data_IF_432942035156
#
_entry.id   IF_432942035156
#
_cell.length_a   1.000
_cell.length_b   1.000
_cell.length_c   1.000
_cell.angle_alpha   90.00
_cell.angle_beta   90.00
_cell.angle_gamma   90.00
#
_symmetry.space_group_name_H-M   'P 1'
#
loop_
_entity.id
_entity.type
_entity.pdbx_description
1 polymer ?
#
# COMPACT_ATOMS: atom_id res chain seq x y z
N UNK A 1 -11.40 -18.35 15.36
CA UNK A 1 -12.80 -17.90 15.59
C UNK A 1 -13.14 -17.14 13.93
N UNK A 2 -12.12 -16.55 13.18
CA UNK A 2 -12.15 -16.49 11.97
C UNK A 2 -11.93 -17.76 11.00
N UNK A 3 -10.93 -18.33 11.04
CA UNK A 3 -10.21 -19.33 9.90
C UNK A 3 -11.28 -20.70 9.40
N UNK A 4 -12.47 -20.30 11.17
CA UNK A 4 -13.47 -21.95 10.73
C UNK A 4 -14.23 -21.95 9.60
N UNK A 5 -14.75 -20.76 9.40
CA UNK A 5 -15.48 -20.19 8.12
C UNK A 5 -15.16 -19.38 6.91
N UNK A 6 -13.88 -19.94 6.37
CA UNK A 6 -12.84 -19.25 5.43
C UNK A 6 -12.79 -20.45 4.18
N UNK A 7 -13.47 -19.89 3.04
CA UNK A 7 -13.62 -20.95 1.82
C UNK A 7 -12.38 -20.58 0.81
N UNK A 8 -11.82 -21.37 0.85
CA UNK A 8 -10.19 -21.26 -0.17
C UNK A 8 -10.46 -21.27 -1.69
N UNK A 9 -10.40 -20.04 -2.56
CA UNK A 9 -10.46 -20.32 -3.72
C UNK A 9 -9.44 -21.19 -4.47
N UNK A 10 -9.46 -21.99 -4.70
CA UNK A 10 -8.61 -22.94 -5.55
C UNK A 10 -8.28 -22.80 -6.91
N UNK A 11 -9.55 -22.58 -7.34
CA UNK A 11 -9.51 -22.50 -9.19
C UNK A 11 -10.95 -21.76 -9.70
N UNK A 12 -10.65 -21.91 -10.77
CA UNK A 12 -11.60 -21.19 -11.98
C UNK A 12 -13.09 -21.14 -11.72
N UNK A 13 -13.27 -22.37 -11.25
CA UNK A 13 -14.86 -22.89 -10.96
C UNK A 13 -15.19 -22.46 -9.99
N UNK A 14 -14.51 -22.17 -8.71
CA UNK A 14 -15.12 -21.43 -7.39
C UNK A 14 -14.74 -19.85 -7.79
N UNK A 15 -13.87 -19.49 -8.62
CA UNK A 15 -14.03 -17.71 -8.53
C UNK A 15 -15.62 -17.65 -9.32
N UNK A 16 -15.98 -17.76 -10.32
CA UNK A 16 -17.06 -17.95 -11.56
C UNK A 16 -18.23 -18.09 -10.28
N UNK A 17 -17.78 -18.72 -9.20
CA UNK A 17 -18.95 -18.92 -8.37
C UNK A 17 -19.42 -17.92 -7.67
N UNK A 18 -18.82 -17.77 -6.65
CA UNK A 18 -18.59 -16.76 -5.62
C UNK A 18 -18.99 -15.38 -5.32
N UNK A 19 -18.95 -14.69 -6.50
CA UNK A 19 -19.43 -13.62 -6.76
C UNK A 19 -21.13 -13.53 -6.83
N UNK A 20 -21.34 -14.34 -7.45
CA UNK A 20 -22.71 -14.70 -7.88
C UNK A 20 -23.89 -14.47 -5.98
N UNK A 21 -23.61 -14.41 -5.30
CA UNK A 21 -23.69 -14.33 -3.83
C UNK A 21 -23.27 -14.10 -2.79
N UNK A 22 -23.89 -13.29 -1.85
CA UNK A 22 -23.80 -12.36 -1.12
C UNK A 22 -22.61 -13.10 0.31
N UNK A 23 -21.31 -12.18 -0.46
CA UNK A 23 -20.08 -12.58 0.36
C UNK A 23 -19.05 -11.35 0.96
N UNK A 24 -18.18 -11.76 1.29
CA UNK A 24 -17.04 -10.83 1.62
C UNK A 24 -16.05 -12.14 0.93
N UNK A 25 -15.11 -11.11 -0.01
CA UNK A 25 -13.97 -11.95 -0.59
C UNK A 25 -12.53 -11.11 -0.71
N UNK A 26 -11.63 -11.48 -0.13
CA UNK A 26 -10.18 -11.21 0.21
C UNK A 26 -9.65 -11.65 -1.07
N UNK A 27 -8.90 -10.62 -2.24
CA UNK A 27 -8.06 -11.32 -3.29
C UNK A 27 -7.06 -10.61 -3.45
N UNK A 28 -5.65 -11.02 -4.14
CA UNK A 28 -4.99 -10.42 -4.62
C UNK A 28 -4.93 -10.10 -5.85
N UNK A 29 -4.16 -9.05 -6.41
CA UNK A 29 -3.07 -8.46 -5.77
C UNK A 29 -3.48 -7.46 -5.24
N UNK A 30 -3.39 -6.83 -3.73
CA UNK A 30 -4.06 -5.74 -3.35
C UNK A 30 -3.92 -4.23 -3.59
N UNK A 31 -2.90 -4.04 -4.95
CA UNK A 31 -3.33 -2.59 -5.84
C UNK A 31 -3.88 -2.69 -7.31
N UNK A 32 -4.60 -3.94 -7.32
CA UNK A 32 -5.73 -4.24 -8.67
C UNK A 32 -4.79 -4.72 -9.88
N UNK A 33 -3.24 -4.25 -9.67
CA UNK A 33 -2.33 -4.58 -10.59
C UNK A 33 -2.51 -5.99 -11.58
N UNK A 34 -3.50 -6.92 -11.07
CA UNK A 34 -3.86 -8.05 -12.20
C UNK A 34 -4.16 -9.27 -10.96
N UNK A 35 -4.33 -10.48 -11.01
CA UNK A 35 -4.84 -11.69 -10.66
C UNK A 35 -6.42 -11.81 -10.12
N UNK A 36 -6.69 -12.60 -9.21
CA UNK A 36 -8.08 -12.49 -8.45
C UNK A 36 -8.85 -11.52 -8.09
N UNK A 37 -8.34 -10.26 -7.74
CA UNK A 37 -8.55 -8.75 -7.19
C UNK A 37 -9.31 -7.96 -8.72
N UNK A 38 -8.95 -8.20 -9.59
CA UNK A 38 -8.79 -7.56 -10.78
C UNK A 38 -10.08 -7.50 -11.33
N UNK A 39 -9.94 -9.48 -11.27
CA UNK A 39 -11.28 -10.65 -12.05
C UNK A 39 -12.63 -10.13 -11.08
N UNK A 40 -12.61 -9.65 -9.94
CA UNK A 40 -13.79 -9.92 -8.82
C UNK A 40 -14.09 -8.33 -8.97
N UNK A 41 -13.20 -6.87 -9.11
CA UNK A 41 -13.75 -5.92 -9.26
C UNK A 41 -14.48 -5.80 -10.92
N UNK A 42 -13.91 -6.47 -11.41
CA UNK A 42 -14.60 -6.16 -12.87
C UNK A 42 -16.39 -7.08 -13.26
N UNK A 43 -16.41 -7.85 -11.99
CA UNK A 43 -17.61 -8.29 -12.27
C UNK A 43 -18.70 -7.96 -10.86
N UNK A 44 -18.05 -7.10 -9.72
CA UNK A 44 -18.96 -6.50 -8.95
C UNK A 44 -18.98 -5.20 -8.95
N UNK A 45 -18.06 -4.55 -9.95
CA UNK A 45 -17.58 -2.71 -9.76
C UNK A 45 -18.75 -1.95 -10.48
N UNK A 46 -19.71 -2.44 -11.25
CA UNK A 46 -21.06 -1.79 -12.20
C UNK A 46 -22.64 -1.75 -11.35
N UNK A 47 -22.66 -2.41 -10.06
CA UNK A 47 -23.45 -3.15 -9.12
C UNK A 47 -23.00 -1.79 -7.81
N UNK A 48 -23.89 -0.97 -7.59
CA UNK A 48 -23.97 -0.08 -6.80
C UNK A 48 -24.43 -0.74 -5.17
N UNK A 49 -25.09 -1.80 -5.19
CA UNK A 49 -25.07 -2.38 -4.05
C UNK A 49 -23.73 -2.95 -3.21
N UNK A 50 -22.53 -3.49 -3.96
CA UNK A 50 -21.55 -3.57 -3.86
C UNK A 50 -20.58 -2.67 -3.18
N UNK A 51 -19.56 -3.52 -2.31
CA UNK A 51 -18.36 -2.46 -1.98
C UNK A 51 -16.79 -2.88 -2.28
N UNK A 52 -15.98 -2.18 -2.54
CA UNK A 52 -14.51 -2.23 -3.15
C UNK A 52 -14.00 -1.27 -2.15
N UNK A 53 -12.67 -2.37 -1.14
CA UNK A 53 -12.47 -2.44 0.10
C UNK A 53 -10.51 -2.03 -0.22
N UNK A 54 -9.91 -0.96 -0.26
CA UNK A 54 -8.52 -1.09 -0.57
C UNK A 54 -7.77 -1.27 0.92
N UNK A 55 -7.14 -1.74 1.45
CA UNK A 55 -6.71 -2.04 2.30
C UNK A 55 -4.95 -1.85 2.45
N UNK A 56 -4.65 -1.30 1.68
CA UNK A 56 -2.94 -1.06 1.90
C UNK A 56 -2.61 -0.25 0.98
N UNK A 57 -1.48 0.70 1.32
CA UNK A 57 -0.61 1.69 0.43
C UNK A 57 -1.12 1.71 -1.23
N UNK A 58 -1.32 2.51 -1.73
CA UNK A 58 -1.36 2.48 -3.33
C UNK A 58 -0.29 3.23 -4.22
N UNK A 59 0.09 2.53 -4.92
CA UNK A 59 1.44 3.24 -5.13
C UNK A 59 0.43 3.99 -6.18
N UNK A 60 1.53 5.36 -6.74
CA UNK A 60 1.05 5.69 -8.04
C UNK A 60 1.27 5.42 -9.76
N UNK A 61 0.34 5.28 -10.00
CA UNK A 61 0.45 5.11 -11.25
C UNK A 61 0.25 3.43 -11.22
N UNK A 62 -0.45 2.96 -9.91
CA UNK A 62 -1.17 1.52 -10.28
C UNK A 62 -2.61 2.01 -10.68
N UNK A 63 -3.42 0.59 -10.92
CA UNK A 63 -4.55 0.70 -10.67
C UNK A 63 -5.74 1.01 -9.43
N UNK A 64 -5.39 0.67 -8.52
CA UNK A 64 -5.64 0.89 -7.11
C UNK A 64 -5.79 2.41 -6.93
N UNK A 65 -4.29 3.10 -7.31
CA UNK A 65 -4.39 4.55 -7.16
C UNK A 65 -5.19 5.23 -7.85
N UNK A 66 -5.04 4.90 -9.56
CA UNK A 66 -5.87 5.76 -10.24
C UNK A 66 -7.57 5.58 -9.73
N UNK A 67 -8.17 4.75 -9.70
CA UNK A 67 -9.59 4.39 -8.86
C UNK A 67 -10.18 4.85 -7.72
N UNK A 68 -8.57 5.42 -6.84
CA UNK A 68 -9.28 6.17 -5.69
C UNK A 68 -9.38 7.67 -6.48
N UNK A 69 -8.36 8.41 -6.93
CA UNK A 69 -8.44 9.55 -7.84
C UNK A 69 -9.21 9.90 -8.21
N UNK A 70 -9.93 8.63 -9.51
CA UNK A 70 -10.67 9.53 -10.61
C UNK A 70 -12.05 8.64 -10.40
N UNK A 71 -12.13 7.92 -9.47
CA UNK A 71 -13.34 6.99 -9.14
C UNK A 71 -13.64 5.85 -10.64
N UNK A 72 -12.73 5.39 -11.15
CA UNK A 72 -12.90 4.90 -12.27
C UNK A 72 -11.26 4.62 -12.79
N UNK A 73 -11.15 3.14 -13.51
CA UNK A 73 -9.93 2.87 -14.19
C UNK A 73 -10.48 2.48 -15.70
N UNK A 74 -10.50 3.85 -16.58
CA UNK A 74 -10.92 3.22 -18.10
C UNK A 74 -9.86 2.30 -18.82
N UNK A 75 -8.91 2.21 -18.69
CA UNK A 75 -7.74 1.59 -18.96
C UNK A 75 -7.92 -0.11 -18.95
N UNK A 76 -8.85 -0.46 -18.14
CA UNK A 76 -9.00 -1.37 -17.61
C UNK A 76 -10.55 -2.01 -18.31
N UNK A 77 -11.76 -0.81 -18.89
CA UNK A 77 -12.77 -1.11 -19.28
C UNK A 77 -13.60 -0.41 -18.09
N UNK A 78 -13.19 0.34 -17.12
CA UNK A 78 -14.46 0.85 -16.15
C UNK A 78 -14.26 2.58 -16.37
N UNK A 79 -14.73 3.21 -17.06
CA UNK A 79 -14.84 4.90 -16.73
C UNK A 79 -14.95 5.19 -15.57
N UNK A 80 -15.76 4.32 -15.37
CA UNK A 80 -16.54 4.34 -13.54
C UNK A 80 -17.14 3.75 -13.00
N UNK A 81 -16.43 3.40 -11.62
CA UNK A 81 -17.32 2.54 -10.55
C UNK A 81 -18.34 2.63 -10.09
N UNK A 82 -19.07 1.68 -9.81
CA UNK A 82 -20.64 2.22 -9.43
C UNK A 82 -20.79 1.68 -7.97
N UNK A 83 -19.83 0.60 -7.67
CA UNK A 83 -19.63 -0.07 -6.18
C UNK A 83 -19.39 0.90 -5.60
N UNK A 84 -19.49 1.01 -3.79
CA UNK A 84 -18.98 1.76 -2.98
C UNK A 84 -16.89 1.11 -3.25
N UNK A 85 -16.53 2.74 -2.91
CA UNK A 85 -15.28 2.76 -3.22
C UNK A 85 -14.82 3.11 -2.01
N UNK A 86 -14.35 2.64 -1.05
CA UNK A 86 -13.07 2.53 0.22
C UNK A 86 -11.49 2.93 0.22
N UNK A 87 -11.19 3.65 0.85
CA UNK A 87 -9.72 3.26 1.30
C UNK A 87 -9.44 2.61 2.30
N UNK A 88 -8.32 2.08 3.34
CA UNK A 88 -8.11 2.00 4.69
C UNK A 88 -6.70 1.83 4.74
N UNK A 89 -5.82 2.62 5.61
CA UNK A 89 -4.39 2.13 5.86
C UNK A 89 -4.15 1.15 6.87
N UNK A 90 -4.41 -0.29 6.47
CA UNK A 90 -3.78 -1.61 7.31
C UNK A 90 -2.27 -2.06 6.91
N UNK A 91 -1.56 -0.65 6.43
CA UNK A 91 -0.11 -1.32 6.04
C UNK A 91 0.32 -1.49 7.53
N UNK A 92 1.33 -2.67 7.32
CA UNK A 92 1.92 -2.99 8.19
C UNK A 92 3.39 -2.57 8.32
N UNK A 93 3.57 -1.57 7.38
CA UNK A 93 4.52 -0.38 7.33
C UNK A 93 4.38 0.40 8.91
N UNK A 94 5.96 0.70 9.58
CA UNK A 94 5.57 1.87 10.74
C UNK A 94 5.42 2.79 10.23
N UNK A 95 4.17 3.75 10.66
CA UNK A 95 4.07 5.04 9.91
C UNK A 95 5.41 5.75 10.87
N UNK A 96 5.59 7.13 10.04
CA UNK A 96 6.31 8.25 10.81
C UNK A 96 6.65 8.46 12.02
N UNK A 97 6.05 7.70 13.06
CA UNK A 97 6.22 7.77 14.43
C UNK A 97 6.59 6.52 15.06
N UNK A 98 6.42 5.30 14.55
CA UNK A 98 6.85 4.38 14.63
C UNK A 98 8.57 4.34 14.39
N UNK A 99 8.87 5.14 12.76
CA UNK A 99 10.17 4.71 12.46
C UNK A 99 11.00 6.01 13.61
N UNK A 100 10.11 7.10 13.61
CA UNK A 100 10.70 8.14 14.75
C UNK A 100 11.11 7.52 16.13
N UNK A 101 10.36 6.74 16.84
CA UNK A 101 10.05 5.71 17.89
C UNK A 101 11.80 5.49 17.90
N UNK A 102 11.93 4.64 16.83
CA UNK A 102 12.96 3.69 17.00
C UNK A 102 14.28 4.44 16.43
N UNK A 103 14.30 5.47 15.91
CA UNK A 103 15.22 6.44 15.74
C UNK A 103 15.45 6.66 17.13
N UNK A 104 14.70 7.54 17.78
CA UNK A 104 15.13 8.10 19.10
C UNK A 104 15.83 7.47 20.34
N UNK A 105 15.30 5.89 19.77
CA UNK A 105 16.00 4.78 20.77
C UNK A 105 17.52 4.54 20.54
N UNK A 106 17.59 4.49 19.82
CA UNK A 106 19.14 4.33 19.59
C UNK A 106 20.14 6.06 19.30
N UNK A 107 19.82 7.09 19.49
CA UNK A 107 20.16 8.47 19.29
C UNK A 107 21.26 8.47 19.69
N UNK A 108 22.04 7.65 21.21
CA UNK A 108 23.53 8.52 21.78
C UNK A 108 24.47 7.57 21.10
N UNK A 109 24.17 6.70 19.86
CA UNK A 109 25.22 4.99 19.10
C UNK A 109 24.55 5.44 17.83
N UNK A 110 23.72 5.81 17.40
CA UNK A 110 23.18 6.32 15.86
C UNK A 110 24.37 7.22 15.05
N UNK A 111 25.27 7.03 14.40
CA UNK A 111 25.89 7.61 13.34
C UNK A 111 25.34 7.54 11.78
N UNK A 112 24.87 7.20 11.49
CA UNK A 112 24.18 6.84 10.00
C UNK A 112 22.84 6.84 9.86
N UNK A 113 22.46 7.23 9.11
CA UNK A 113 21.37 6.54 8.99
C UNK A 113 20.95 6.45 7.26
N UNK A 114 20.49 5.60 6.58
CA UNK A 114 20.21 5.95 5.52
C UNK A 114 19.08 5.03 5.07
N UNK A 115 17.98 6.18 4.38
CA UNK A 115 16.59 6.23 4.18
C UNK A 115 16.36 5.23 2.43
N UNK A 116 15.38 4.39 2.62
CA UNK A 116 15.45 3.80 1.30
C UNK A 116 14.38 3.78 1.00
N UNK A 117 13.46 2.84 0.01
CA UNK A 117 12.21 2.28 -0.03
C UNK A 117 10.75 3.70 0.11
N UNK A 118 11.48 4.86 -0.24
CA UNK A 118 10.14 5.89 0.03
C UNK A 118 9.91 6.50 -1.17
N UNK A 119 9.15 7.37 -1.35
CA UNK A 119 9.02 8.62 -2.21
C UNK A 119 9.77 10.00 -2.08
N UNK A 120 10.26 10.12 -3.09
CA UNK A 120 11.07 11.43 -2.98
C UNK A 120 10.45 12.52 -1.72
N UNK A 121 9.41 13.09 -1.93
CA UNK A 121 8.84 13.85 -0.92
C UNK A 121 8.93 13.41 0.59
N UNK A 122 8.30 12.17 0.62
CA UNK A 122 8.51 11.41 1.97
C UNK A 122 9.57 11.19 2.65
N UNK A 123 10.68 10.78 1.92
CA UNK A 123 12.51 10.80 2.10
C UNK A 123 12.94 12.18 2.83
N UNK A 124 12.61 13.21 1.38
CA UNK A 124 13.06 14.66 1.81
C UNK A 124 12.34 15.05 3.47
N UNK A 125 10.67 14.62 3.64
CA UNK A 125 10.49 15.31 4.52
C UNK A 125 10.77 14.84 6.11
N UNK A 126 10.56 13.03 5.87
CA UNK A 126 11.95 12.65 6.92
C UNK A 126 13.03 12.66 7.50
N UNK A 127 13.72 13.11 6.56
CA UNK A 127 14.98 13.52 6.80
C UNK A 127 15.04 14.53 7.45
N UNK A 128 14.36 15.58 6.75
CA UNK A 128 14.02 16.45 8.10
C UNK A 128 13.57 16.58 9.22
N UNK A 129 12.70 16.00 9.64
CA UNK A 129 12.59 15.69 10.71
C UNK A 129 13.18 14.49 11.61
N UNK A 130 13.91 13.81 10.98
CA UNK A 130 14.89 12.89 11.72
C UNK A 130 15.85 14.25 12.40
N UNK A 131 16.71 15.23 11.85
CA UNK A 131 17.18 16.39 12.25
C UNK A 131 17.13 17.18 12.72
N UNK A 132 15.51 17.15 12.80
CA UNK A 132 14.86 18.28 14.10
C UNK A 132 14.91 17.59 15.65
N UNK A 133 14.85 15.99 15.85
CA UNK A 133 15.05 15.55 16.47
C UNK A 133 16.13 14.72 17.40
N UNK A 134 17.02 14.78 15.85
CA UNK A 134 18.43 14.38 16.58
C UNK A 134 19.75 14.98 16.68
N UNK A 135 19.48 15.94 15.54
CA UNK A 135 20.59 17.25 15.26
C UNK A 135 21.32 17.01 14.11
N UNK A 136 22.42 17.56 14.25
CA UNK A 136 23.38 16.92 12.71
C UNK A 136 24.52 16.65 13.27
N UNK A 137 24.68 15.60 14.14
CA UNK A 137 25.72 15.22 14.54
C UNK A 137 25.73 13.70 13.73
N UNK A 138 24.26 13.25 13.45
CA UNK A 138 23.83 12.14 12.61
C UNK A 138 23.64 12.11 10.90
N UNK A 139 24.30 11.66 10.20
CA UNK A 139 24.80 11.36 8.89
C UNK A 139 23.41 10.60 8.45
N UNK A 140 22.83 11.00 7.61
CA UNK A 140 21.96 10.80 6.96
C UNK A 140 21.75 10.72 5.14
N UNK A 141 21.71 9.85 4.57
CA UNK A 141 22.02 9.30 3.19
C UNK A 141 20.36 8.82 2.75
N UNK A 142 20.20 9.21 1.48
CA UNK A 142 19.11 9.05 0.76
C UNK A 142 19.56 8.44 -0.91
N UNK A 143 20.27 7.69 -0.58
CA UNK A 143 20.78 6.93 -1.75
C UNK A 143 19.90 7.10 -3.42
N UNK A 144 20.03 7.19 -4.34
CA UNK A 144 19.42 6.87 -5.51
C UNK A 144 19.67 5.48 -5.78
N UNK A 145 18.91 4.67 -6.84
CA UNK A 145 19.20 3.45 -7.39
C UNK A 145 20.69 3.45 -8.09
N UNK A 146 21.53 2.23 -7.49
CA UNK A 146 22.31 2.53 -8.20
C UNK A 146 24.04 2.61 -7.69
N UNK A 147 23.14 3.91 -7.02
CA UNK A 147 24.26 4.90 -5.98
C UNK A 147 25.22 4.28 -4.86
N UNK A 148 26.27 4.44 -4.98
CA UNK A 148 27.14 3.56 -3.82
C UNK A 148 27.77 4.60 -3.13
N UNK A 149 27.08 4.04 -1.55
CA UNK A 149 27.67 5.53 -0.16
C UNK A 149 28.75 4.52 0.85
N UNK A 150 29.67 5.83 1.24
CA UNK A 150 30.65 5.29 2.08
C UNK A 150 29.85 5.83 3.29
N UNK A 151 30.22 5.10 4.30
CA UNK A 151 29.85 5.25 5.22
C UNK A 151 30.82 5.99 6.79
N UNK A 152 30.45 6.89 7.03
CA UNK A 152 31.06 7.10 8.07
C UNK A 152 31.67 6.61 9.41
N UNK A 153 32.34 6.85 9.91
CA UNK A 153 32.90 5.81 11.34
C UNK A 153 32.69 6.70 12.54
#
# INVERSE_FOLDING_TARGET
>A
KVVENTNFVRGWSDRRKIWRKPCVIIASAGMLKGGPSLYYIKKIGDNPRNAVFLVSYQAPGTPGHHILEKGGFEELGYPKLQARLQWFDLSSHAGKDGLLWIIKRYKDVLKNIVIIHGEEESVKTFSKLIREELGEDVNIYTPSNGEEIVLES
#
